data_IF_037656319820
#
_entry.id   IF_037656319820
#
_cell.length_a   1.000
_cell.length_b   1.000
_cell.length_c   1.000
_cell.angle_alpha   90.00
_cell.angle_beta   90.00
_cell.angle_gamma   90.00
#
_symmetry.space_group_name_H-M   'P 1'
#
loop_
_entity.id
_entity.type
_entity.pdbx_description
1 polymer ?
#
# COMPACT_ATOMS: atom_id res chain seq x y z
N UNK A 1 15.57 -12.08 -9.05
CA UNK A 1 15.42 -10.77 -8.12
C UNK A 1 13.99 -11.08 -7.59
N UNK A 2 14.06 -9.77 -6.29
CA UNK A 2 12.83 -10.26 -5.33
C UNK A 2 11.21 -10.05 -6.31
N UNK A 3 10.34 -10.96 -5.71
CA UNK A 3 9.01 -10.99 -6.83
C UNK A 3 8.81 -11.15 -8.57
N UNK A 4 9.75 -11.45 -8.82
CA UNK A 4 10.09 -11.89 -9.61
C UNK A 4 8.94 -12.34 -10.77
N UNK A 5 8.05 -13.40 -10.05
CA UNK A 5 7.10 -13.24 -10.91
C UNK A 5 6.10 -12.22 -11.27
N UNK A 6 6.08 -10.62 -10.99
CA UNK A 6 5.58 -9.96 -11.06
C UNK A 6 6.48 -8.84 -11.91
N UNK A 7 7.60 -8.75 -11.87
CA UNK A 7 8.58 -8.44 -12.52
C UNK A 7 8.25 -8.07 -14.00
N UNK A 8 8.49 -6.64 -14.57
CA UNK A 8 7.92 -6.12 -15.79
C UNK A 8 9.56 -5.51 -16.44
N UNK A 9 10.02 -5.39 -16.90
CA UNK A 9 11.38 -4.39 -17.23
C UNK A 9 11.07 -3.65 -18.36
N UNK A 10 11.45 -2.21 -17.60
CA UNK A 10 11.77 -1.11 -18.65
C UNK A 10 10.58 0.24 -18.48
N UNK A 11 9.82 0.09 -17.16
CA UNK A 11 8.55 0.65 -16.46
C UNK A 11 9.86 2.04 -15.76
N UNK A 12 10.67 1.53 -15.28
CA UNK A 12 11.67 2.28 -14.43
C UNK A 12 11.03 2.16 -12.97
N UNK A 13 9.46 1.69 -12.85
CA UNK A 13 9.11 1.89 -11.23
C UNK A 13 9.57 0.35 -10.78
N UNK A 14 9.81 -0.66 -11.76
CA UNK A 14 10.93 -1.83 -10.95
C UNK A 14 12.08 -1.64 -10.07
N UNK A 15 12.48 -0.12 -9.77
CA UNK A 15 13.55 -0.04 -9.29
C UNK A 15 13.06 0.62 -7.37
N UNK A 16 11.80 1.06 -7.58
CA UNK A 16 11.42 1.49 -6.76
C UNK A 16 10.44 1.10 -5.45
N UNK A 17 10.39 -0.56 -5.52
CA UNK A 17 9.78 -1.49 -4.75
C UNK A 17 10.66 -1.39 -3.46
N UNK A 18 12.18 -1.58 -3.46
CA UNK A 18 12.78 -1.95 -2.19
C UNK A 18 12.92 -0.22 -1.06
N UNK A 19 12.65 0.35 -1.85
CA UNK A 19 12.41 2.13 -1.13
C UNK A 19 10.88 2.08 -0.71
N UNK A 20 9.75 1.51 -1.37
CA UNK A 20 8.78 1.78 -0.87
C UNK A 20 8.24 0.29 0.25
N UNK A 21 8.84 -0.60 0.03
CA UNK A 21 8.77 -1.49 1.50
C UNK A 21 9.29 -0.44 2.49
N UNK A 22 11.20 -0.07 2.33
CA UNK A 22 11.79 0.43 3.24
C UNK A 22 10.36 1.85 4.01
N UNK A 23 9.72 2.78 3.09
CA UNK A 23 9.15 3.88 3.00
C UNK A 23 7.58 3.19 4.41
N UNK A 24 7.39 1.90 4.41
CA UNK A 24 5.80 1.20 4.72
C UNK A 24 6.50 1.31 6.10
N UNK A 25 8.40 0.51 6.48
CA UNK A 25 8.38 0.14 8.02
C UNK A 25 8.95 0.94 8.75
N UNK A 26 9.33 2.08 7.66
CA UNK A 26 9.61 3.84 8.56
C UNK A 26 8.45 4.21 8.97
N UNK A 27 7.40 4.42 8.10
CA UNK A 27 6.18 5.23 8.74
C UNK A 27 5.06 4.33 9.14
N UNK A 28 5.11 3.19 9.22
CA UNK A 28 4.23 2.23 9.79
C UNK A 28 2.51 2.96 8.94
N UNK A 29 2.29 2.95 7.86
CA UNK A 29 1.02 3.18 7.63
C UNK A 29 -0.32 2.41 7.69
N UNK A 30 -1.44 2.92 8.51
CA UNK A 30 -2.53 1.86 9.18
C UNK A 30 -3.18 2.19 7.34
N UNK A 31 -3.58 2.72 6.65
CA UNK A 31 -4.38 3.10 5.42
C UNK A 31 -3.55 3.22 4.10
N UNK A 32 -3.12 2.14 3.42
CA UNK A 32 -2.57 2.42 1.85
C UNK A 32 -3.65 2.14 1.16
N UNK A 33 -3.58 3.29 0.47
CA UNK A 33 -4.11 2.85 -1.41
C UNK A 33 -2.93 2.97 -2.17
N UNK A 34 -3.03 2.07 -3.11
CA UNK A 34 -2.69 1.68 -4.25
C UNK A 34 -3.78 1.33 -5.23
N UNK A 35 -3.05 2.51 -6.12
CA UNK A 35 -4.11 2.95 -7.71
C UNK A 35 -2.95 1.89 -8.75
N UNK A 36 -3.07 1.02 -9.23
CA UNK A 36 -2.37 -0.19 -10.33
C UNK A 36 -1.60 -0.87 -9.27
N UNK A 37 -1.82 -2.50 -9.79
CA UNK A 37 -1.73 -3.02 -9.47
C UNK A 37 -0.17 -3.54 -9.94
N UNK A 38 0.94 -4.72 -9.41
CA UNK A 38 2.33 -5.17 -10.21
C UNK A 38 2.98 -5.42 -9.13
N UNK A 39 4.08 -4.90 -9.97
CA UNK A 39 5.35 -5.16 -9.44
C UNK A 39 5.96 -4.65 -7.72
N UNK A 40 4.94 -3.64 -7.64
CA UNK A 40 5.42 -2.50 -6.20
C UNK A 40 4.50 -3.49 -5.49
N UNK A 41 3.46 -4.13 -5.68
CA UNK A 41 2.05 -4.37 -4.22
C UNK A 41 2.75 -5.56 -4.05
N UNK A 42 3.75 -6.57 -4.18
CA UNK A 42 4.32 -7.60 -2.79
C UNK A 42 5.41 -6.73 -1.97
N UNK A 43 5.81 -5.36 -2.41
CA UNK A 43 6.91 -4.96 -1.90
C UNK A 43 6.45 -3.91 -0.36
N UNK A 44 5.10 -3.04 -0.91
CA UNK A 44 3.76 -2.57 -0.08
C UNK A 44 3.61 -3.78 0.92
N UNK A 45 3.14 -4.47 0.45
CA UNK A 45 2.66 -5.75 1.26
C UNK A 45 3.75 -6.17 1.91
N UNK A 46 5.10 -6.97 2.19
CA UNK A 46 6.37 -7.32 2.46
C UNK A 46 6.58 -6.35 3.99
N UNK A 47 6.59 -4.72 3.04
CA UNK A 47 6.44 -3.42 4.26
C UNK A 47 5.56 -4.02 5.22
N UNK A 48 4.28 -4.24 5.20
CA UNK A 48 3.45 -3.97 6.31
C UNK A 48 3.29 -5.73 7.11
N UNK A 49 4.13 -6.48 6.45
CA UNK A 49 4.04 -7.87 7.00
C UNK A 49 5.46 -8.30 8.02
N UNK A 50 6.26 -6.60 7.58
CA UNK A 50 7.81 -6.77 8.03
C UNK A 50 7.14 -6.02 9.62
N UNK A 51 5.94 -4.80 9.60
CA UNK A 51 5.66 -4.04 10.46
C UNK A 51 4.97 -4.68 11.93
N UNK A 52 4.63 -5.83 11.48
CA UNK A 52 3.65 -6.79 12.91
C UNK A 52 4.90 -7.15 13.51
N UNK A 53 6.35 -6.97 13.78
CA UNK A 53 7.39 -7.24 14.20
C UNK A 53 7.93 -5.48 15.48
N UNK A 54 7.70 -5.87 16.37
CA UNK A 54 8.17 -4.14 17.23
C UNK A 54 9.21 -4.76 17.84
N UNK A 55 10.24 -4.26 17.55
CA UNK A 55 11.84 -4.19 18.11
C UNK A 55 12.08 -3.30 19.21
N UNK A 56 12.11 -3.61 20.70
CA UNK A 56 12.47 -2.58 21.43
C UNK A 56 13.47 -3.07 21.97
N UNK A 57 14.45 -1.81 21.54
CA UNK A 57 16.03 -1.82 21.87
C UNK A 57 16.17 -0.96 23.32
N UNK A 58 14.72 -0.45 23.97
CA UNK A 58 15.33 0.23 25.35
C UNK A 58 15.09 2.02 24.57
N UNK A 59 14.55 1.76 23.71
CA UNK A 59 14.12 3.60 23.40
C UNK A 59 12.70 3.27 22.59
N UNK A 60 11.80 2.52 22.83
CA UNK A 60 10.56 2.66 22.35
C UNK A 60 9.40 3.51 23.61
N UNK A 61 8.94 4.40 22.75
CA UNK A 61 8.20 4.88 23.67
C UNK A 61 6.92 3.74 24.11
N UNK A 62 6.85 4.01 25.28
CA UNK A 62 5.74 2.81 26.29
C UNK A 62 4.10 2.82 25.67
N UNK A 63 3.80 4.44 25.56
CA UNK A 63 2.84 4.69 25.35
C UNK A 63 2.15 3.96 23.56
N UNK A 64 3.15 4.22 22.59
CA UNK A 64 3.15 4.08 21.48
C UNK A 64 3.43 1.95 21.34
N UNK A 65 3.80 1.87 22.21
CA UNK A 65 3.94 0.52 22.39
C UNK A 65 2.30 -0.40 22.69
N UNK A 66 1.56 0.25 23.75
CA UNK A 66 0.54 0.10 23.91
C UNK A 66 -0.24 0.68 22.88
N UNK A 67 -0.22 1.50 22.26
CA UNK A 67 -1.15 1.82 21.31
C UNK A 67 -1.09 0.95 20.33
N UNK A 68 0.19 0.69 19.88
CA UNK A 68 0.24 -0.40 18.53
C UNK A 68 -0.03 -1.49 18.75
N UNK A 69 0.28 -2.37 20.47
CA UNK A 69 -0.58 -3.27 20.40
C UNK A 69 -2.18 -3.96 20.90
N UNK A 70 -2.50 -2.30 20.54
CA UNK A 70 -4.43 -3.01 21.06
C UNK A 70 -4.68 -2.08 19.38
N UNK A 71 -4.49 -1.35 18.71
CA UNK A 71 -5.33 -0.32 17.99
C UNK A 71 -4.35 -0.97 15.84
N UNK A 72 -2.82 -1.35 16.17
CA UNK A 72 -2.65 -1.23 14.82
C UNK A 72 -3.46 -2.80 13.72
N UNK A 73 -4.10 -2.05 13.12
CA UNK A 73 -4.76 -2.66 11.74
C UNK A 73 -4.53 -2.28 10.64
N UNK A 74 -3.46 -2.45 10.41
CA UNK A 74 -3.20 -1.61 9.09
C UNK A 74 -3.98 -2.66 7.85
N UNK A 75 -3.86 -1.86 6.20
CA UNK A 75 -4.83 -2.06 5.35
C UNK A 75 -4.41 -1.54 3.40
N UNK A 76 -4.17 -2.92 3.22
CA UNK A 76 -3.63 -1.97 1.82
C UNK A 76 -4.68 -2.55 1.23
N UNK A 77 -5.29 -1.34 0.79
CA UNK A 77 -6.54 -1.32 -0.28
C UNK A 77 -5.78 -1.20 -2.05
N UNK A 78 -6.17 -2.21 -2.51
CA UNK A 78 -5.72 -2.13 -4.21
C UNK A 78 -6.82 -1.73 -5.10
N UNK A 79 -6.51 -0.80 -5.95
CA UNK A 79 -8.00 -0.82 -6.80
C UNK A 79 -6.58 -1.20 -8.15
N UNK A 80 -7.21 -1.90 -8.86
CA UNK A 80 -6.80 -2.68 -10.68
C UNK A 80 -8.42 -3.04 -11.13
N UNK A 81 -8.05 -2.34 -12.68
CA UNK A 81 -8.94 -3.02 -13.81
C UNK A 81 -9.02 -4.46 -13.93
N UNK A 82 -7.58 -4.74 -13.72
CA UNK A 82 -7.04 -6.42 -13.99
C UNK A 82 -7.48 -7.14 -12.28
N UNK A 83 -8.14 -8.31 -12.41
CA UNK A 83 -7.47 -9.27 -11.19
C UNK A 83 -6.44 -9.51 -10.59
N UNK A 84 -6.54 -9.00 -9.20
CA UNK A 84 -5.20 -9.40 -8.60
C UNK A 84 -4.71 -10.63 -8.69
N UNK A 85 -3.12 -10.97 -8.78
CA UNK A 85 -2.76 -12.15 -8.71
C UNK A 85 -3.13 -12.72 -7.00
N UNK A 86 -3.04 -14.04 -7.15
CA UNK A 86 -3.59 -14.06 -5.29
C UNK A 86 -2.11 -13.72 -4.64
N UNK A 87 -2.52 -12.89 -4.31
CA UNK A 87 -1.92 -12.52 -2.84
C UNK A 87 -2.36 -12.58 -1.24
N UNK A 88 -2.71 -13.72 -0.93
CA UNK A 88 -3.49 -14.22 0.15
C UNK A 88 -2.66 -13.76 1.49
N UNK A 89 -3.23 -12.47 2.03
CA UNK A 89 -3.13 -11.74 3.68
C UNK A 89 -3.78 -11.30 3.38
N UNK A 90 -4.23 -11.08 5.16
CA UNK A 90 -4.70 -10.25 5.97
C UNK A 90 -5.28 -8.81 5.59
N UNK A 91 -3.82 -8.16 5.21
CA UNK A 91 -4.11 -7.20 4.82
C UNK A 91 -4.54 -6.11 2.95
N UNK A 92 -4.73 -7.21 2.64
CA UNK A 92 -5.40 -6.95 1.29
C UNK A 92 -6.46 -6.99 1.50
N UNK A 93 -6.66 -5.90 0.51
CA UNK A 93 -8.54 -5.77 -0.45
C UNK A 93 -8.52 -4.90 -1.88
N UNK A 94 -8.91 -5.82 -2.34
CA UNK A 94 -8.61 -5.43 -3.95
C UNK A 94 -10.70 -5.15 -4.06
N UNK A 95 -10.39 -3.92 -4.55
CA UNK A 95 -11.19 -3.11 -5.72
C UNK A 95 -10.90 -3.63 -6.83
N UNK A 96 -11.78 -4.57 -7.42
CA UNK A 96 -11.60 -4.39 -9.49
C UNK A 96 -12.10 -2.91 -9.98
N UNK A 97 -11.93 -2.45 -10.98
CA UNK A 97 -12.42 -1.28 -11.06
C UNK A 97 -11.22 0.16 -11.72
N UNK A 98 -11.83 1.21 -11.76
CA UNK A 98 -10.77 2.55 -11.77
C UNK A 98 -11.16 2.99 -10.96
N UNK A 99 -10.84 3.87 -10.16
CA UNK A 99 -10.35 4.80 -9.16
C UNK A 99 -11.65 6.23 -9.30
N UNK A 100 -11.67 6.44 -10.72
CA UNK A 100 -12.69 7.39 -10.83
C UNK A 100 -13.77 7.25 -10.57
N UNK A 101 -14.51 8.38 -9.81
CA UNK A 101 -15.38 8.47 -9.00
C UNK A 101 -15.57 7.78 -7.83
N UNK A 102 -14.63 6.83 -7.42
CA UNK A 102 -14.84 6.55 -5.83
C UNK A 102 -14.10 7.09 -4.67
N UNK A 103 -13.58 8.01 -4.62
CA UNK A 103 -12.81 8.82 -3.73
C UNK A 103 -14.02 9.35 -2.50
N UNK A 104 -14.82 9.65 -2.88
CA UNK A 104 -16.13 9.21 -1.70
C UNK A 104 -16.38 7.98 -0.82
N UNK A 105 -16.75 7.31 -1.94
CA UNK A 105 -16.90 5.75 -1.52
C UNK A 105 -15.94 5.45 -0.56
N UNK A 106 -14.47 5.42 -0.89
CA UNK A 106 -13.54 5.27 -0.02
C UNK A 106 -12.76 5.49 0.74
N UNK A 107 -13.37 7.12 0.79
CA UNK A 107 -13.23 7.52 2.03
C UNK A 107 -14.19 7.24 3.43
N UNK A 108 -15.57 7.24 3.00
CA UNK A 108 -16.27 6.35 3.97
C UNK A 108 -16.14 5.34 4.23
N UNK A 109 -15.76 4.43 3.52
CA UNK A 109 -15.59 3.12 4.00
C UNK A 109 -14.37 3.08 4.42
N UNK A 110 -13.13 3.64 4.35
CA UNK A 110 -11.95 3.56 5.05
C UNK A 110 -11.12 4.98 5.98
N UNK A 111 -11.49 5.96 5.59
CA UNK A 111 -11.23 6.93 6.36
C UNK A 111 -10.04 7.62 5.17
N UNK A 112 -9.58 8.17 5.79
CA UNK A 112 -8.18 9.41 5.37
C UNK A 112 -6.99 7.53 4.96
N UNK A 113 -6.37 8.08 4.32
CA UNK A 113 -5.21 7.15 3.76
C UNK A 113 -4.09 8.16 3.80
N UNK A 114 -3.02 7.50 4.72
CA UNK A 114 -1.83 7.82 5.38
C UNK A 114 -0.80 7.82 4.30
N UNK A 115 -0.74 6.69 2.84
CA UNK A 115 0.36 6.68 2.05
C UNK A 115 -0.89 6.24 1.29
N UNK A 116 -0.19 6.86 -0.31
CA UNK A 116 -0.54 6.68 -1.42
C UNK A 116 0.39 6.26 -2.11
N UNK A 117 -0.19 4.92 -3.11
CA UNK A 117 1.08 4.64 -4.56
C UNK A 117 -0.14 4.80 -5.26
N UNK A 118 0.30 5.52 -6.35
CA UNK A 118 -0.52 5.55 -8.00
C UNK A 118 0.27 5.35 -8.64
N UNK A 119 0.26 4.68 -9.33
CA UNK A 119 0.96 3.76 -9.94
C UNK A 119 0.28 3.19 -11.69
N UNK A 120 -0.30 3.92 -12.13
CA UNK A 120 -1.01 3.30 -13.55
C UNK A 120 -1.78 4.09 -14.71
N UNK A 121 -1.87 4.27 -15.74
CA UNK A 121 -2.20 5.50 -16.87
C UNK A 121 -1.50 6.33 -17.00
N UNK A 122 -2.20 7.31 -18.12
CA UNK A 122 -1.59 8.35 -18.41
C UNK A 122 -1.67 9.80 -17.46
N UNK A 123 -0.71 10.33 -17.79
CA UNK A 123 -1.10 11.89 -17.46
C UNK A 123 -2.64 12.15 -17.22
N UNK A 124 -3.34 11.94 -17.98
CA UNK A 124 -5.12 12.54 -17.41
C UNK A 124 -5.74 11.83 -16.01
N UNK A 125 -5.40 10.64 -15.82
CA UNK A 125 -5.06 10.13 -14.85
C UNK A 125 -5.02 10.21 -13.49
N UNK A 126 -3.47 11.36 -13.46
CA UNK A 126 -2.65 11.93 -12.50
C UNK A 126 -3.49 13.00 -11.77
N UNK A 127 -4.15 13.31 -13.30
CA UNK A 127 -5.13 14.79 -13.24
C UNK A 127 -5.96 14.56 -12.57
N UNK A 128 -6.83 13.74 -12.74
CA UNK A 128 -8.34 13.26 -12.51
C UNK A 128 -8.68 12.47 -11.01
N UNK A 129 -7.10 12.07 -10.83
CA UNK A 129 -7.00 11.63 -9.22
C UNK A 129 -6.53 12.86 -8.38
N UNK A 130 -6.21 13.48 -8.73
CA UNK A 130 -5.58 14.97 -7.71
C UNK A 130 -7.35 15.46 -7.59
N UNK A 131 -8.15 15.61 -8.57
CA UNK A 131 -9.00 16.53 -8.68
C UNK A 131 -10.15 16.14 -8.08
N UNK A 132 -10.46 14.97 -8.15
CA UNK A 132 -11.25 13.76 -7.04
C UNK A 132 -11.32 14.07 -5.57
#
# INVERSE_FOLDING_TARGET
>A
MEHEKYFRRGMGTENVGPLLRTLVQMIRPQRILEVGAGYTTPFLLDGLKANEELFDDGNLDPSYKRWYESNNDPRLVIIDTDPLPQLDSKYVEHIQGKFQGKSQELFEKYGEFDMIWFDCGAPQNYQDFLAE
#
